data_IF_780179826031
#
_entry.id   IF_780179826031
#
_cell.length_a   1.000
_cell.length_b   1.000
_cell.length_c   1.000
_cell.angle_alpha   90.00
_cell.angle_beta   90.00
_cell.angle_gamma   90.00
#
_symmetry.space_group_name_H-M   'P 1'
#
loop_
_entity.id
_entity.type
_entity.pdbx_description
1 polymer ?
#
# COMPACT_ATOMS: atom_id res chain seq x y z
N UNK A 1 -17.01 10.77 -2.64
CA UNK A 1 -15.24 10.93 -2.42
C UNK A 1 -14.69 9.51 -3.21
N UNK A 2 -13.66 9.81 -3.93
CA UNK A 2 -12.76 9.03 -4.26
C UNK A 2 -12.21 8.12 -3.20
N UNK A 3 -11.56 7.10 -2.77
CA UNK A 3 -10.86 6.99 -1.79
C UNK A 3 -9.43 7.65 -2.34
N UNK A 4 -8.40 7.64 -1.24
CA UNK A 4 -6.93 7.73 -1.41
C UNK A 4 -6.36 6.58 -2.08
N UNK A 5 -5.78 7.27 -3.04
CA UNK A 5 -5.15 6.36 -4.20
C UNK A 5 -4.19 5.36 -3.25
N UNK A 6 -4.44 3.76 -3.62
CA UNK A 6 -3.38 2.90 -2.70
C UNK A 6 -1.89 3.52 -3.43
N UNK A 7 -0.81 3.19 -2.64
CA UNK A 7 0.08 4.15 -2.60
C UNK A 7 0.96 3.44 -3.90
N UNK A 8 0.82 4.49 -4.69
CA UNK A 8 1.60 4.45 -5.77
C UNK A 8 2.93 4.08 -5.46
N UNK A 9 3.52 2.72 -5.81
CA UNK A 9 5.20 2.58 -6.02
C UNK A 9 6.08 4.08 -6.33
N UNK A 10 7.26 4.23 -5.69
CA UNK A 10 7.29 5.66 -5.86
C UNK A 10 7.91 5.76 -7.09
N UNK A 11 7.97 7.56 -7.46
CA UNK A 11 8.02 7.92 -8.38
C UNK A 11 9.40 7.93 -8.64
N UNK A 12 9.79 6.56 -8.79
CA UNK A 12 11.78 6.62 -9.82
C UNK A 12 11.81 7.01 -10.73
N UNK A 13 12.37 8.31 -11.05
CA UNK A 13 12.70 9.65 -11.51
C UNK A 13 11.88 9.34 -13.12
N UNK A 14 10.83 10.21 -13.35
CA UNK A 14 10.44 10.20 -14.94
C UNK A 14 11.82 11.17 -15.64
N UNK A 15 12.75 10.45 -16.32
CA UNK A 15 13.83 10.61 -16.78
C UNK A 15 13.20 10.29 -18.43
N UNK A 16 13.84 11.85 -19.48
CA UNK A 16 12.73 11.79 -20.66
C UNK A 16 13.12 10.76 -21.69
N UNK A 17 11.87 10.30 -22.14
CA UNK A 17 12.18 10.03 -23.41
C UNK A 17 12.42 10.08 -25.07
N UNK A 18 13.33 9.35 -24.83
CA UNK A 18 14.08 9.75 -26.50
C UNK A 18 14.16 8.38 -27.14
N UNK A 19 13.11 8.38 -28.31
CA UNK A 19 13.07 7.33 -29.37
C UNK A 19 14.23 6.98 -30.29
N UNK A 20 15.04 6.40 -29.84
CA UNK A 20 16.27 5.65 -31.19
C UNK A 20 15.45 4.40 -31.00
N UNK A 21 15.73 3.80 -32.74
CA UNK A 21 15.46 3.03 -33.33
C UNK A 21 16.06 1.74 -33.15
N UNK A 22 17.06 1.88 -32.29
CA UNK A 22 18.15 0.78 -31.99
C UNK A 22 18.14 0.42 -30.19
N UNK A 23 17.33 0.76 -29.57
CA UNK A 23 17.37 0.45 -28.11
C UNK A 23 17.10 -0.26 -27.87
N UNK A 24 17.60 -0.80 -26.57
CA UNK A 24 17.19 -2.16 -25.76
C UNK A 24 16.25 -1.80 -24.70
N UNK A 25 14.96 -1.47 -25.08
CA UNK A 25 13.89 -1.33 -23.58
C UNK A 25 12.91 -2.73 -23.79
N UNK A 26 12.17 -2.33 -22.98
CA UNK A 26 11.48 -3.47 -22.43
C UNK A 26 10.14 -3.71 -23.72
N UNK A 27 9.96 -4.85 -24.01
CA UNK A 27 9.38 -4.93 -24.84
C UNK A 27 7.58 -5.14 -24.37
N UNK A 28 6.60 -4.80 -25.14
CA UNK A 28 4.89 -4.90 -25.03
C UNK A 28 4.30 -5.54 -25.33
N UNK A 29 3.38 -6.88 -24.92
CA UNK A 29 2.66 -7.72 -25.67
C UNK A 29 1.13 -7.85 -25.06
N UNK A 30 0.32 -8.38 -25.63
CA UNK A 30 -0.75 -9.01 -24.68
C UNK A 30 -1.13 -10.47 -24.92
N UNK A 31 -2.04 -11.37 -24.24
CA UNK A 31 -2.65 -12.51 -24.61
C UNK A 31 -3.80 -12.33 -24.66
N UNK A 32 -4.98 -13.55 -25.22
CA UNK A 32 -5.96 -13.47 -24.02
C UNK A 32 -6.02 -14.61 -23.37
N UNK A 33 -6.34 -14.12 -22.45
CA UNK A 33 -6.91 -14.45 -21.07
C UNK A 33 -8.88 -15.21 -20.35
N UNK A 34 -8.88 -16.27 -20.14
CA UNK A 34 -9.84 -16.20 -19.68
C UNK A 34 -10.66 -15.31 -18.57
N UNK A 35 -11.70 -15.19 -19.06
CA UNK A 35 -12.59 -14.33 -18.35
C UNK A 35 -13.13 -14.72 -16.67
N UNK A 36 -13.39 -16.30 -17.04
CA UNK A 36 -13.81 -17.07 -16.28
C UNK A 36 -12.65 -18.58 -16.46
N UNK A 37 -12.25 -18.81 -15.43
CA UNK A 37 -11.26 -19.77 -15.38
C UNK A 37 -11.98 -21.06 -14.92
N UNK A 38 -13.36 -20.98 -14.51
CA UNK A 38 -13.53 -22.03 -14.02
C UNK A 38 -15.48 -22.50 -15.31
N UNK A 39 -15.15 -21.22 -15.43
CA UNK A 39 -16.52 -21.38 -16.88
C UNK A 39 -16.04 -20.64 -18.11
N UNK A 40 -14.93 -21.51 -19.28
CA UNK A 40 -14.14 -20.76 -20.51
C UNK A 40 -15.68 -20.39 -21.16
N UNK A 41 -16.58 -20.75 -21.28
CA UNK A 41 -17.48 -20.50 -22.08
C UNK A 41 -18.07 -18.53 -22.40
N UNK A 42 -17.84 -17.96 -21.22
CA UNK A 42 -18.08 -17.03 -21.01
C UNK A 42 -16.26 -16.06 -22.15
N UNK A 43 -16.02 -16.53 -22.54
CA UNK A 43 -14.89 -16.59 -23.23
C UNK A 43 -13.35 -15.72 -22.44
N UNK A 44 -12.72 -14.67 -23.34
CA UNK A 44 -11.21 -14.14 -23.26
C UNK A 44 -11.22 -12.29 -23.50
N UNK A 45 -10.28 -12.09 -22.63
CA UNK A 45 -9.85 -10.53 -22.91
C UNK A 45 -8.31 -10.81 -23.08
N UNK A 46 -7.76 -9.28 -23.89
CA UNK A 46 -6.83 -9.15 -24.09
C UNK A 46 -6.23 -8.72 -21.66
N UNK A 47 -5.15 -9.16 -21.75
CA UNK A 47 -4.10 -8.70 -21.15
C UNK A 47 -2.88 -8.18 -20.96
N UNK A 48 -2.06 -7.67 -20.76
CA UNK A 48 -1.07 -6.97 -21.32
C UNK A 48 0.33 -7.44 -20.88
N UNK A 49 1.24 -7.74 -21.21
CA UNK A 49 2.65 -7.58 -20.47
C UNK A 49 3.52 -6.91 -21.10
N UNK A 50 4.61 -6.58 -20.13
CA UNK A 50 6.34 -6.58 -20.81
C UNK A 50 7.27 -7.42 -20.37
N UNK A 51 8.38 -7.43 -21.24
CA UNK A 51 9.74 -8.33 -21.09
C UNK A 51 10.84 -7.67 -21.15
N UNK A 52 11.79 -8.26 -20.71
CA UNK A 52 13.45 -8.25 -21.15
C UNK A 52 13.93 -9.05 -21.63
N UNK A 53 15.02 -9.87 -22.65
CA UNK A 53 15.32 -10.80 -23.09
C UNK A 53 16.99 -10.90 -22.97
N UNK A 54 16.96 -9.82 -22.47
CA UNK A 54 18.77 -8.79 -22.42
C UNK A 54 20.02 -9.70 -21.49
N UNK A 55 19.28 -10.49 -20.62
CA UNK A 55 19.56 -11.59 -19.58
C UNK A 55 19.49 -12.98 -20.41
N UNK A 56 18.89 -13.45 -21.02
CA UNK A 56 18.18 -14.33 -21.06
C UNK A 56 19.23 -15.41 -22.44
N UNK A 57 18.97 -16.76 -21.65
CA UNK A 57 19.87 -17.41 -22.41
C UNK A 57 19.68 -18.88 -23.18
N UNK A 58 18.41 -18.18 -24.07
CA UNK A 58 18.21 -19.12 -24.68
C UNK A 58 17.08 -20.13 -24.38
N UNK A 59 16.07 -21.10 -25.07
CA UNK A 59 15.15 -22.08 -24.31
C UNK A 59 16.06 -23.04 -23.56
N UNK A 60 14.84 -23.18 -22.55
CA UNK A 60 15.24 -24.24 -21.35
C UNK A 60 16.33 -23.06 -20.10
N UNK A 61 16.11 -22.16 -20.25
CA UNK A 61 16.67 -21.19 -19.74
C UNK A 61 15.47 -20.30 -18.68
N UNK A 62 15.56 -20.58 -17.03
CA UNK A 62 14.49 -19.60 -16.46
C UNK A 62 13.71 -18.46 -16.45
N UNK A 63 12.65 -18.07 -15.85
CA UNK A 63 12.14 -16.79 -16.30
C UNK A 63 11.57 -16.04 -14.79
N UNK A 64 12.27 -14.95 -15.03
CA UNK A 64 11.91 -14.05 -13.66
C UNK A 64 10.20 -13.63 -13.69
N UNK A 65 9.40 -13.78 -13.25
CA UNK A 65 8.52 -13.12 -13.58
C UNK A 65 7.32 -12.42 -12.09
N UNK A 66 6.90 -11.11 -12.37
CA UNK A 66 6.81 -10.09 -11.66
C UNK A 66 5.26 -9.86 -11.74
N UNK A 67 4.36 -9.20 -10.93
CA UNK A 67 3.08 -9.38 -11.02
C UNK A 67 2.98 -7.58 -9.91
N UNK A 68 2.60 -6.34 -10.00
CA UNK A 68 3.27 -4.91 -9.83
C UNK A 68 1.80 -4.56 -8.94
N UNK A 69 1.35 -5.94 -8.44
CA UNK A 69 0.04 -5.49 -7.29
C UNK A 69 -0.92 -4.38 -8.19
N UNK A 70 -1.88 -3.77 -7.33
CA UNK A 70 -2.59 -3.24 -7.74
C UNK A 70 -2.51 -1.87 -8.37
N UNK A 71 -2.19 -1.99 -9.89
CA UNK A 71 -1.86 -0.65 -10.56
C UNK A 71 -1.76 -0.75 -12.26
N UNK A 72 -1.33 0.31 -12.81
CA UNK A 72 -0.92 -0.07 -14.94
C UNK A 72 0.54 -0.62 -14.74
N UNK A 73 0.71 -1.54 -15.04
CA UNK A 73 1.77 -2.33 -14.93
C UNK A 73 2.67 -1.28 -16.09
N UNK A 74 2.27 -0.36 -16.56
CA UNK A 74 3.28 0.74 -17.80
C UNK A 74 4.44 1.82 -16.94
N UNK A 75 3.16 1.93 -15.86
CA UNK A 75 4.34 2.84 -14.55
C UNK A 75 5.26 1.72 -13.91
N UNK A 76 5.20 0.35 -13.92
CA UNK A 76 6.47 -0.65 -12.97
C UNK A 76 7.23 -1.10 -13.88
N UNK A 77 7.11 -0.45 -15.25
CA UNK A 77 8.46 -1.28 -16.12
C UNK A 77 9.68 -0.99 -15.81
N UNK A 78 10.12 -0.20 -14.68
CA UNK A 78 11.21 -0.10 -13.68
C UNK A 78 12.36 -1.24 -13.56
N UNK A 79 11.24 -2.46 -13.11
CA UNK A 79 11.31 -3.67 -12.50
C UNK A 79 12.25 -4.81 -13.55
N UNK A 80 11.90 -4.21 -15.09
CA UNK A 80 12.49 -5.11 -15.63
C UNK A 80 13.83 -5.22 -15.92
N UNK A 81 14.45 -3.79 -15.87
CA UNK A 81 15.91 -2.63 -15.45
C UNK A 81 17.19 -3.61 -15.06
N UNK A 82 17.85 -3.38 -15.32
CA UNK A 82 19.42 -3.66 -14.24
C UNK A 82 19.25 -3.03 -12.81
N UNK A 83 18.18 -1.79 -12.00
CA UNK A 83 18.71 -1.48 -11.55
C UNK A 83 17.38 -1.51 -10.41
N UNK A 84 16.99 -2.88 -10.63
CA UNK A 84 15.59 -4.16 -9.82
C UNK A 84 16.35 -5.20 -9.47
N UNK A 85 15.85 -5.59 -8.16
CA UNK A 85 16.05 -7.53 -7.73
C UNK A 85 15.97 -8.38 -9.27
N UNK A 86 14.55 -7.96 -9.90
CA UNK A 86 14.23 -8.87 -11.03
C UNK A 86 15.62 -8.95 -12.19
N UNK A 87 16.14 -7.38 -12.52
CA UNK A 87 16.97 -7.68 -13.61
C UNK A 87 18.69 -8.06 -12.80
N UNK A 88 18.62 -7.81 -11.86
CA UNK A 88 19.87 -8.48 -10.74
C UNK A 88 19.92 -10.02 -11.03
N UNK A 89 18.54 -10.64 -10.38
CA UNK A 89 18.49 -12.43 -10.27
C UNK A 89 18.50 -12.98 -11.90
N UNK A 90 17.90 -12.12 -12.88
CA UNK A 90 17.86 -12.47 -13.98
C UNK A 90 18.88 -12.40 -14.63
N UNK A 91 19.91 -11.54 -14.61
CA UNK A 91 21.38 -10.97 -15.18
C UNK A 91 22.42 -12.48 -14.34
N UNK A 92 21.70 -13.11 -13.29
CA UNK A 92 22.12 -14.09 -12.48
C UNK A 92 22.21 -15.56 -12.95
N UNK A 93 21.01 -15.75 -13.20
CA UNK A 93 20.23 -17.23 -13.46
C UNK A 93 20.40 -17.28 -15.23
N UNK A 94 20.41 -16.07 -15.93
CA UNK A 94 20.68 -15.88 -17.60
C UNK A 94 19.14 -16.21 -17.96
N UNK A 95 18.06 -15.11 -16.90
CA UNK A 95 16.74 -15.51 -17.56
C UNK A 95 16.12 -14.42 -18.73
N UNK A 96 14.99 -14.34 -18.95
CA UNK A 96 14.33 -13.40 -19.34
C UNK A 96 13.26 -12.52 -17.84
N UNK A 97 13.33 -11.35 -17.67
CA UNK A 97 12.33 -10.76 -17.01
C UNK A 97 10.88 -10.55 -17.79
N UNK A 98 10.02 -10.99 -17.20
CA UNK A 98 8.71 -10.83 -17.60
C UNK A 98 7.57 -9.73 -16.30
N UNK A 99 6.91 -8.98 -16.57
CA UNK A 99 6.16 -8.19 -15.93
C UNK A 99 4.25 -8.18 -16.17
N UNK A 100 3.62 -9.08 -15.58
CA UNK A 100 1.78 -9.35 -15.90
C UNK A 100 1.02 -8.36 -15.11
N UNK A 101 0.43 -7.67 -16.22
CA UNK A 101 -0.28 -6.83 -15.88
C UNK A 101 -1.16 -7.38 -14.68
N UNK A 102 -1.61 -7.16 -13.85
CA UNK A 102 -2.85 -7.90 -12.73
C UNK A 102 -4.09 -7.19 -13.67
N UNK A 103 -5.20 -8.45 -13.39
CA UNK A 103 -6.47 -8.09 -14.29
C UNK A 103 -7.28 -7.40 -13.40
N UNK A 104 -8.07 -6.84 -13.82
CA UNK A 104 -9.40 -5.34 -13.55
C UNK A 104 -8.12 -3.72 -13.59
N UNK A 105 -6.70 -4.12 -13.81
CA UNK A 105 -5.70 -2.89 -13.72
C UNK A 105 -5.23 -2.44 -14.98
N UNK A 106 -4.48 -1.06 -14.90
CA UNK A 106 -4.51 -0.21 -16.37
C UNK A 106 -5.65 -0.88 -17.79
N UNK A 107 -5.37 -1.80 -18.60
CA UNK A 107 -5.76 -2.27 -19.46
C UNK A 107 -6.37 -3.78 -19.34
N UNK A 108 -5.76 -4.20 -18.39
CA UNK A 108 -6.14 -6.00 -18.49
C UNK A 108 -7.74 -5.74 -17.85
N UNK A 109 -9.13 -5.65 -18.37
CA UNK A 109 -10.51 -5.11 -17.46
C UNK A 109 -11.17 -6.82 -17.99
N UNK A 110 -11.78 -7.33 -17.37
CA UNK A 110 -12.75 -8.76 -18.07
C UNK A 110 -14.17 -8.18 -17.92
N UNK A 111 -14.91 -7.53 -17.13
CA UNK A 111 -15.98 -6.98 -17.16
C UNK A 111 -16.63 -5.17 -17.20
N UNK A 112 -17.89 -5.26 -16.81
CA UNK A 112 -18.47 -3.79 -16.81
C UNK A 112 -19.18 -3.31 -15.53
N UNK A 113 -18.85 -3.72 -14.94
CA UNK A 113 -19.41 -3.29 -13.29
C UNK A 113 -19.28 -4.80 -12.53
N UNK A 114 -19.60 -4.45 -10.69
CA UNK A 114 -18.68 -5.03 -9.96
C UNK A 114 -19.55 -5.05 -8.89
N UNK A 115 -20.07 -6.63 -7.89
CA UNK A 115 -20.40 -6.59 -6.40
C UNK A 115 -20.16 -8.35 -5.69
N UNK A 116 -19.68 -8.66 -4.56
CA UNK A 116 -19.64 -9.84 -3.98
C UNK A 116 -20.26 -10.03 -2.37
N UNK A 117 -19.54 -9.24 -1.39
CA UNK A 117 -20.40 -9.42 -0.04
C UNK A 117 -19.63 -10.30 1.35
N UNK A 118 -19.40 -9.40 2.08
CA UNK A 118 -19.08 -10.27 3.26
C UNK A 118 -18.34 -9.48 4.73
N UNK A 119 -18.10 -8.77 6.02
CA UNK A 119 -18.08 -8.46 7.31
C UNK A 119 -17.20 -9.59 8.59
N UNK A 120 -17.01 -9.60 10.02
CA UNK A 120 -15.68 -8.61 11.10
C UNK A 120 -15.23 -9.30 11.95
N UNK A 121 -14.42 -8.98 13.20
CA UNK A 121 -13.53 -7.76 14.19
C UNK A 121 -12.27 -8.67 14.64
N UNK A 122 -11.21 -7.68 15.97
CA UNK A 122 -10.82 -7.07 16.57
C UNK A 122 -10.42 -6.91 18.10
N UNK A 123 -8.71 -6.40 18.41
CA UNK A 123 -8.16 -6.43 19.49
C UNK A 123 -6.70 -6.49 19.95
N UNK A 124 -5.53 -5.85 20.89
CA UNK A 124 -5.66 -4.33 22.08
C UNK A 124 -3.97 -4.25 22.65
N UNK A 125 -3.32 -3.32 23.84
CA UNK A 125 -3.49 -2.45 24.73
C UNK A 125 -2.72 -1.55 25.06
N UNK A 126 -2.82 0.03 25.33
CA UNK A 126 -2.01 1.79 25.50
C UNK A 126 -2.17 2.69 24.74
N UNK A 127 -2.97 4.06 24.70
CA UNK A 127 -2.19 5.39 24.30
C UNK A 127 -1.55 6.14 23.47
N UNK A 128 -1.79 7.40 23.21
CA UNK A 128 -0.84 8.79 22.70
C UNK A 128 -1.57 10.00 22.43
N UNK A 129 -0.91 11.15 21.61
CA UNK A 129 -1.33 12.62 21.47
C UNK A 129 -3.41 12.91 20.72
N UNK A 130 -2.79 11.51 19.72
CA UNK A 130 -4.56 10.96 19.09
C UNK A 130 -5.15 10.17 20.08
N UNK A 131 -4.86 9.70 21.61
CA UNK A 131 -5.71 9.20 22.55
C UNK A 131 -6.43 10.01 23.14
N UNK A 132 -5.94 11.36 23.25
CA UNK A 132 -6.42 12.84 23.77
C UNK A 132 -7.13 13.04 22.98
N UNK A 133 -7.05 13.80 21.53
CA UNK A 133 -8.18 13.65 20.43
C UNK A 133 -9.56 12.80 20.44
N UNK A 134 -9.16 11.14 20.77
CA UNK A 134 -10.37 10.37 21.05
C UNK A 134 -11.18 10.84 21.88
N UNK A 135 -10.23 11.14 23.50
CA UNK A 135 -10.69 11.49 24.73
C UNK A 135 -11.88 12.71 24.65
N UNK A 136 -11.64 13.49 24.17
CA UNK A 136 -12.67 14.66 23.79
C UNK A 136 -14.17 14.30 22.69
N UNK A 137 -13.39 13.49 21.46
CA UNK A 137 -14.61 13.21 20.93
C UNK A 137 -15.25 11.85 21.34
N UNK A 138 -15.05 11.21 22.07
CA UNK A 138 -15.69 9.76 22.93
C UNK A 138 -16.46 10.40 24.00
N UNK A 139 -15.89 12.07 24.77
CA UNK A 139 -16.56 11.88 26.27
C UNK A 139 -16.77 13.29 26.38
N UNK A 140 -16.46 14.62 25.48
CA UNK A 140 -16.63 16.15 25.18
C UNK A 140 -18.08 15.93 25.10
N UNK A 141 -18.18 17.36 25.32
CA UNK A 141 -19.92 18.07 25.38
C UNK A 141 -19.78 18.19 23.39
N UNK A 142 -20.67 18.66 22.97
CA UNK A 142 -20.95 19.05 21.31
C UNK A 142 -20.14 20.02 21.33
N UNK A 143 -20.19 21.32 22.39
CA UNK A 143 -19.73 22.15 22.12
C UNK A 143 -17.54 21.95 22.04
N UNK A 144 -17.67 21.23 22.62
CA UNK A 144 -16.24 20.55 23.07
C UNK A 144 -15.32 19.85 21.52
N UNK A 145 -16.54 19.27 21.01
CA UNK A 145 -16.57 18.35 19.62
C UNK A 145 -16.15 19.15 18.63
N UNK A 146 -17.00 20.30 18.79
CA UNK A 146 -17.64 21.39 17.57
C UNK A 146 -16.28 22.20 17.67
N UNK A 147 -15.70 22.77 18.75
CA UNK A 147 -14.39 23.50 19.09
C UNK A 147 -13.05 22.83 18.27
N UNK A 148 -13.19 21.51 18.57
CA UNK A 148 -12.36 20.70 18.37
C UNK A 148 -12.21 20.66 16.97
N UNK A 149 -12.85 20.17 16.10
CA UNK A 149 -13.33 20.29 14.57
C UNK A 149 -12.98 21.54 14.16
N UNK A 150 -13.47 22.61 14.65
CA UNK A 150 -13.26 23.87 14.51
C UNK A 150 -11.80 24.44 14.03
N UNK A 151 -10.95 23.74 15.41
CA UNK A 151 -9.30 23.93 15.38
C UNK A 151 -8.70 23.41 14.11
N UNK A 152 -9.61 22.75 13.29
CA UNK A 152 -8.53 22.21 12.04
C UNK A 152 -9.93 22.58 10.73
N UNK A 153 -10.75 23.27 10.76
CA UNK A 153 -11.34 24.07 9.80
C UNK A 153 -12.60 22.89 9.23
N UNK A 154 -12.78 22.06 9.99
CA UNK A 154 -13.57 21.49 10.25
C UNK A 154 -14.86 21.15 10.23
N UNK A 155 -16.06 21.31 10.06
CA UNK A 155 -17.62 21.54 10.82
C UNK A 155 -17.73 20.35 11.21
N UNK A 156 -18.50 21.19 12.67
CA UNK A 156 -19.03 20.53 13.63
C UNK A 156 -19.55 19.28 13.49
N UNK A 157 -20.69 19.04 11.93
CA UNK A 157 -21.56 17.90 11.44
C UNK A 157 -20.78 16.87 10.39
N UNK A 158 -19.17 17.27 10.55
CA UNK A 158 -18.46 15.74 9.84
C UNK A 158 -18.25 14.97 11.39
N UNK A 159 -18.62 13.48 10.72
CA UNK A 159 -18.58 12.91 11.46
C UNK A 159 -17.11 12.32 12.53
N UNK A 160 -17.06 11.81 13.81
CA UNK A 160 -15.46 11.78 14.50
C UNK A 160 -14.68 11.10 13.85
N UNK A 161 -15.29 9.76 13.36
CA UNK A 161 -14.32 8.94 12.28
C UNK A 161 -13.82 9.45 10.96
N UNK A 162 -14.48 10.28 10.60
CA UNK A 162 -14.60 10.94 9.02
C UNK A 162 -13.39 11.81 9.55
N UNK A 163 -13.29 12.73 10.30
CA UNK A 163 -12.57 14.26 10.83
C UNK A 163 -11.01 13.46 11.41
N UNK A 164 -11.23 12.42 11.96
CA UNK A 164 -10.05 11.33 12.42
C UNK A 164 -9.05 10.82 11.30
N UNK A 165 -9.84 10.32 10.50
CA UNK A 165 -9.15 9.71 8.84
C UNK A 165 -8.74 10.48 8.43
N UNK A 166 -9.03 11.96 8.14
CA UNK A 166 -8.94 12.69 7.48
C UNK A 166 -7.53 13.06 7.89
N UNK A 167 -6.84 13.23 9.46
CA UNK A 167 -6.01 13.54 10.19
C UNK A 167 -4.91 12.44 10.22
N UNK A 168 -5.62 11.18 9.98
CA UNK A 168 -4.28 10.07 10.16
C UNK A 168 -3.69 9.68 8.99
N UNK A 169 -3.90 10.63 7.63
CA UNK A 169 -3.03 10.15 6.64
C UNK A 169 -1.77 10.74 6.50
N UNK A 170 -1.44 11.30 7.41
CA UNK A 170 0.39 11.92 8.00
C UNK A 170 0.40 11.08 8.40
N UNK A 171 0.00 9.85 9.56
CA UNK A 171 0.61 8.76 10.03
C UNK A 171 0.66 7.40 9.11
N UNK A 172 -0.21 7.37 7.94
CA UNK A 172 -0.20 6.00 6.87
C UNK A 172 0.65 6.58 5.47
N UNK A 173 -0.30 7.14 4.73
CA UNK A 173 0.53 7.51 3.54
C UNK A 173 1.55 8.05 4.01
N UNK A 174 1.72 9.32 4.70
CA UNK A 174 3.15 10.44 4.59
C UNK A 174 4.36 9.48 5.56
N UNK A 175 4.24 8.49 6.20
CA UNK A 175 4.97 7.45 6.48
C UNK A 175 5.16 5.97 5.68
N UNK A 176 4.06 5.40 4.97
CA UNK A 176 4.56 5.04 3.91
C UNK A 176 4.95 4.86 2.66
N UNK A 177 5.22 6.44 2.42
CA UNK A 177 5.81 7.43 1.34
C UNK A 177 7.21 7.70 1.61
N UNK A 178 8.32 7.18 2.54
CA UNK A 178 9.44 7.07 2.97
C UNK A 178 10.33 5.90 2.45
N UNK A 179 11.19 6.36 2.18
CA UNK A 179 12.29 5.43 1.47
C UNK A 179 14.04 5.65 1.33
N UNK A 180 14.66 4.42 1.45
CA UNK A 180 16.00 4.85 2.08
C UNK A 180 16.68 5.80 0.79
N UNK A 181 16.88 5.51 -0.35
CA UNK A 181 17.14 6.16 -1.86
C UNK A 181 16.63 7.75 -1.71
N UNK A 182 15.38 7.82 -1.97
CA UNK A 182 15.07 8.95 -1.82
C UNK A 182 15.69 9.90 -0.67
N UNK A 183 15.64 9.29 0.84
CA UNK A 183 16.03 10.36 1.68
C UNK A 183 17.41 10.53 1.81
N UNK A 184 18.38 9.81 1.11
CA UNK A 184 19.98 9.59 1.22
C UNK A 184 20.38 10.74 -0.17
N UNK A 185 19.29 11.23 -1.37
CA UNK A 185 19.43 11.97 -2.64
C UNK A 185 20.45 13.35 -1.59
N UNK A 186 21.10 13.63 -2.80
CA UNK A 186 21.51 15.12 -2.58
C UNK A 186 20.36 16.47 -2.82
N UNK A 187 20.29 16.82 -1.50
CA UNK A 187 19.45 18.04 -1.70
C UNK A 187 17.91 17.36 -1.69
N UNK A 188 17.58 16.10 -1.09
CA UNK A 188 16.34 15.62 -0.85
C UNK A 188 15.58 16.24 0.36
N UNK A 189 14.09 16.30 0.11
CA UNK A 189 13.02 17.05 0.74
C UNK A 189 12.99 16.74 1.84
N UNK A 190 13.09 16.59 3.28
CA UNK A 190 12.58 16.28 4.74
C UNK A 190 11.46 15.43 4.44
N UNK A 191 10.78 14.16 4.49
CA UNK A 191 9.41 13.73 4.17
C UNK A 191 8.67 14.13 5.11
N UNK A 192 7.29 14.28 4.64
CA UNK A 192 6.12 15.10 4.96
C UNK A 192 5.93 14.14 6.39
N UNK A 193 6.10 13.43 7.16
CA UNK A 193 5.92 12.62 8.29
C UNK A 193 7.23 12.93 8.96
N UNK A 194 8.31 13.34 8.88
CA UNK A 194 9.22 14.01 9.50
C UNK A 194 8.69 15.66 9.79
N UNK A 195 8.36 15.92 8.93
CA UNK A 195 8.12 17.59 8.75
C UNK A 195 6.48 17.46 9.64
N UNK A 196 5.92 16.92 9.74
CA UNK A 196 4.70 16.59 10.72
C UNK A 196 5.23 16.71 12.07
N UNK A 197 6.16 15.50 12.38
CA UNK A 197 7.10 15.52 13.57
C UNK A 197 7.67 17.07 14.03
N UNK A 198 8.33 17.34 13.35
CA UNK A 198 9.11 18.89 13.56
C UNK A 198 7.99 19.69 13.78
N UNK A 199 6.34 19.85 13.50
CA UNK A 199 5.75 20.60 13.77
C UNK A 199 4.85 20.15 15.60
N UNK A 200 4.93 18.65 15.62
CA UNK A 200 3.97 18.31 16.93
C UNK A 200 5.13 18.15 17.96
N UNK A 201 6.16 18.27 17.95
CA UNK A 201 7.36 18.56 18.85
C UNK A 201 7.51 20.15 19.46
N UNK A 202 6.68 20.77 18.36
CA UNK A 202 7.21 22.55 18.50
C UNK A 202 8.90 22.89 18.10
N UNK A 203 9.20 22.26 17.13
CA UNK A 203 10.60 22.27 16.69
C UNK A 203 10.99 23.29 15.32
N UNK A 204 10.14 23.44 14.52
CA UNK A 204 9.98 24.18 13.05
C UNK A 204 10.17 25.85 13.42
N UNK A 205 9.96 27.08 14.79
CA UNK A 205 10.54 27.85 14.57
C UNK A 205 12.03 28.31 15.24
N UNK A 206 12.39 26.88 16.08
CA UNK A 206 13.76 26.68 16.80
C UNK A 206 14.88 26.85 16.23
N UNK A 207 14.87 26.80 14.65
CA UNK A 207 16.15 26.53 14.28
C UNK A 207 16.94 25.05 14.39
N UNK A 208 16.31 24.53 13.29
CA UNK A 208 16.71 22.93 13.85
C UNK A 208 17.98 22.84 13.57
N UNK A 209 18.25 22.41 14.52
CA UNK A 209 19.69 21.38 14.37
C UNK A 209 19.08 19.96 13.92
N UNK A 210 19.22 19.30 12.67
CA UNK A 210 18.80 17.73 12.48
C UNK A 210 19.04 16.86 12.90
N UNK A 211 19.63 16.80 13.90
CA UNK A 211 20.44 15.33 14.49
C UNK A 211 19.25 14.88 15.43
N UNK A 212 18.57 14.11 14.56
CA UNK A 212 17.48 12.76 14.94
C UNK A 212 18.27 12.13 16.33
N UNK A 213 19.19 12.03 16.59
CA UNK A 213 20.05 11.43 17.50
C UNK A 213 19.84 11.96 18.84
N UNK A 214 19.45 12.99 18.88
CA UNK A 214 19.36 13.93 20.25
C UNK A 214 18.15 14.06 20.95
N UNK A 215 18.01 13.16 21.91
CA UNK A 215 16.56 12.73 22.91
C UNK A 215 16.08 14.07 23.48
N UNK A 216 14.92 14.10 22.89
CA UNK A 216 13.84 15.46 23.36
C UNK A 216 12.93 15.35 24.30
N UNK A 217 12.75 16.42 25.35
CA UNK A 217 11.98 16.59 26.22
C UNK A 217 10.62 16.27 25.72
N UNK A 218 9.48 15.30 25.81
CA UNK A 218 8.22 15.43 25.10
C UNK A 218 7.52 16.52 25.40
N UNK A 219 6.78 17.71 24.62
CA UNK A 219 5.93 18.91 24.44
C UNK A 219 4.81 18.05 25.42
N UNK A 220 4.17 19.09 25.94
CA UNK A 220 2.87 18.85 26.22
C UNK A 220 1.75 18.25 25.44
N UNK A 221 0.47 17.86 25.37
CA UNK A 221 -0.42 17.66 24.96
C UNK A 221 -0.82 18.24 24.11
N UNK A 222 -1.14 19.82 24.91
CA UNK A 222 -1.85 20.42 24.13
C UNK A 222 -0.64 21.47 23.35
N UNK A 223 0.57 21.62 23.23
CA UNK A 223 1.35 21.92 22.20
C UNK A 223 1.22 20.93 21.21
N UNK A 224 1.59 19.88 21.58
CA UNK A 224 1.44 18.80 20.70
C UNK A 224 0.19 18.88 19.35
N UNK A 225 -1.07 19.70 19.93
CA UNK A 225 -2.19 19.61 19.73
C UNK A 225 -1.97 20.98 18.71
N UNK A 226 -1.64 22.29 19.16
CA UNK A 226 -1.50 23.08 18.81
C UNK A 226 -0.30 22.95 17.26
N UNK A 227 0.45 22.38 17.65
CA UNK A 227 1.63 22.04 16.54
C UNK A 227 1.38 21.27 15.11
N UNK A 228 -0.03 20.27 15.78
CA UNK A 228 -0.49 19.73 14.81
C UNK A 228 -1.66 20.36 13.75
N UNK A 229 -2.45 21.28 14.97
CA UNK A 229 -3.55 22.57 14.14
C UNK A 229 -2.72 23.55 12.91
N UNK A 230 -1.41 23.78 13.90
CA UNK A 230 -0.40 24.56 12.68
C UNK A 230 -0.19 23.66 11.16
N UNK A 231 0.68 22.44 11.61
CA UNK A 231 0.91 21.63 10.33
C UNK A 231 -0.23 21.16 9.48
N UNK A 232 -1.86 21.13 9.93
CA UNK A 232 -3.01 20.87 8.89
C UNK A 232 -3.47 22.03 8.31
N UNK A 233 -3.39 23.50 8.90
CA UNK A 233 -3.31 25.00 8.40
C UNK A 233 -2.25 25.45 7.35
N UNK A 234 -1.21 25.46 7.20
CA UNK A 234 0.04 25.80 6.45
C UNK A 234 0.22 23.98 5.26
N UNK A 235 -0.12 23.12 5.80
CA UNK A 235 0.18 22.13 4.42
C UNK A 235 -0.58 20.77 4.85
N UNK A 236 -1.55 20.40 6.02
CA UNK A 236 -1.90 19.38 6.08
C UNK A 236 -3.52 19.06 5.05
N UNK A 237 -4.25 20.27 4.99
CA UNK A 237 -5.51 20.08 4.33
C UNK A 237 -5.07 20.30 3.40
N UNK A 238 -4.43 20.76 1.83
CA UNK A 238 -4.30 20.98 0.96
C UNK A 238 -3.52 19.03 0.77
N UNK A 239 -2.87 18.74 1.24
CA UNK A 239 -2.70 17.64 0.90
C UNK A 239 -3.41 16.55 1.12
N UNK A 240 -3.73 16.77 2.12
CA UNK A 240 -5.32 15.45 2.26
C UNK A 240 -6.51 15.87 1.10
N UNK A 241 -6.74 17.11 1.15
CA UNK A 241 -7.92 16.95 0.14
C UNK A 241 -7.37 16.97 -1.41
N UNK A 242 -6.06 16.94 -2.11
CA UNK A 242 -5.82 16.50 -3.02
C UNK A 242 -5.47 14.73 -2.95
N UNK A 243 -4.95 14.12 -1.61
CA UNK A 243 -5.27 12.61 -1.93
C UNK A 243 -6.10 12.23 -2.02
N UNK A 244 -7.45 12.76 -1.50
CA UNK A 244 -9.05 12.29 -1.49
C UNK A 244 -9.43 12.75 -3.18
N UNK A 245 -9.20 13.17 -4.26
CA UNK A 245 -9.21 13.94 -5.43
C UNK A 245 -10.60 15.18 -4.92
N UNK A 246 -10.70 15.80 -4.21
CA UNK A 246 -11.17 16.96 -3.88
C UNK A 246 -11.67 17.52 -5.03
N UNK A 247 -12.79 18.39 -5.38
CA UNK A 247 -13.02 19.22 -6.07
C UNK A 247 -12.71 20.51 -5.82
N UNK A 248 -12.36 21.66 -6.26
CA UNK A 248 -11.97 22.89 -6.11
C UNK A 248 -13.37 23.45 -5.42
N UNK A 249 -14.18 23.28 -5.58
CA UNK A 249 -15.53 23.65 -4.87
C UNK A 249 -16.34 22.54 -3.58
N UNK A 250 -15.83 22.43 -3.08
CA UNK A 250 -16.09 21.07 -2.44
C UNK A 250 -16.02 21.56 -0.74
N UNK A 251 -16.91 21.78 0.10
CA UNK A 251 -16.51 21.84 1.40
C UNK A 251 -15.30 21.08 1.75
N UNK A 252 -15.19 21.09 3.44
CA UNK A 252 -14.44 20.34 3.76
C UNK A 252 -15.47 18.88 4.67
N UNK A 253 -16.76 19.92 4.69
CA UNK A 253 -17.74 18.43 4.87
C UNK A 253 -17.89 17.24 3.21
N UNK A 254 -18.10 17.72 2.25
CA UNK A 254 -18.78 17.25 0.95
C UNK A 254 -17.49 16.36 0.32
N UNK A 255 -16.08 17.04 0.79
CA UNK A 255 -14.93 16.21 0.46
C UNK A 255 -14.06 15.07 1.61
N UNK A 256 -14.74 14.96 2.81
CA UNK A 256 -14.66 13.95 3.32
C UNK A 256 -15.72 12.89 4.17
N UNK A 257 -16.89 13.44 4.00
CA UNK A 257 -17.74 12.94 4.93
C UNK A 257 -18.34 11.20 4.09
N UNK A 258 -18.08 10.34 4.99
CA UNK A 258 -19.08 8.71 5.05
C UNK A 258 -20.18 8.66 5.27
N UNK A 259 -20.84 9.55 5.88
CA UNK A 259 -22.01 9.25 6.52
C UNK A 259 -22.99 9.84 5.79
N UNK A 260 -24.29 9.23 6.27
CA UNK A 260 -25.97 9.73 5.86
C UNK A 260 -26.21 9.58 4.10
N UNK A 261 -27.38 10.17 4.19
CA UNK A 261 -28.00 10.15 2.95
C UNK A 261 -27.25 11.35 1.79
N UNK A 262 -26.72 12.31 2.49
CA UNK A 262 -25.88 13.33 1.85
C UNK A 262 -24.54 13.11 1.19
N UNK A 263 -24.48 11.81 1.25
CA UNK A 263 -22.77 11.34 1.20
C UNK A 263 -23.09 11.20 -0.51
N UNK A 264 -22.01 12.12 -1.71
CA UNK A 264 -21.65 12.37 -2.92
C UNK A 264 -21.14 11.16 -2.72
N UNK A 265 -21.09 9.85 -2.79
CA UNK A 265 -20.37 9.51 -3.54
C UNK A 265 -20.33 9.51 -5.31
N UNK A 266 -19.41 10.03 -5.64
CA UNK A 266 -19.04 10.36 -7.18
C UNK A 266 -18.50 8.80 -7.18
N UNK A 267 -19.09 8.09 -7.68
CA UNK A 267 -18.39 6.75 -8.52
C UNK A 267 -18.49 6.38 -9.70
N UNK A 268 -17.30 7.44 -10.23
CA UNK A 268 -17.06 7.56 -11.73
C UNK A 268 -16.78 5.40 -12.36
N UNK A 269 -17.64 5.11 -13.03
CA UNK A 269 -17.75 3.91 -13.24
C UNK A 269 -17.09 3.81 -14.35
N UNK A 270 -16.42 5.17 -15.56
CA UNK A 270 -16.13 4.90 -16.56
C UNK A 270 -14.55 4.57 -16.84
N UNK A 271 -14.19 3.71 -17.94
CA UNK A 271 -13.47 2.89 -18.36
C UNK A 271 -12.37 4.23 -18.89
N UNK A 272 -12.98 5.26 -18.90
CA UNK A 272 -11.83 6.59 -19.44
C UNK A 272 -10.48 6.78 -18.78
N UNK A 273 -10.21 6.45 -17.71
CA UNK A 273 -9.15 7.12 -17.04
C UNK A 273 -8.52 6.13 -16.45
N UNK A 274 -7.21 5.83 -16.88
CA UNK A 274 -6.43 4.43 -16.26
C UNK A 274 -6.12 4.66 -14.62
N UNK A 275 -6.21 6.05 -13.85
CA UNK A 275 -6.22 6.36 -12.09
C UNK A 275 -7.41 5.89 -11.80
N UNK A 276 -8.57 6.33 -12.32
CA UNK A 276 -9.59 5.90 -11.86
C UNK A 276 -10.66 4.73 -12.05
N UNK A 277 -9.99 3.59 -12.87
CA UNK A 277 -9.88 2.05 -13.10
C UNK A 277 -8.70 1.52 -11.78
N UNK A 278 -7.97 2.25 -11.86
CA UNK A 278 -6.87 1.91 -10.63
C UNK A 278 -7.77 1.70 -9.35
N UNK A 279 -7.74 3.07 -8.96
CA UNK A 279 -8.42 3.10 -7.79
C UNK A 279 -9.71 2.61 -7.34
N UNK A 280 -10.90 2.29 -8.66
CA UNK A 280 -11.81 1.15 -8.41
C UNK A 280 -11.89 0.20 -8.01
N UNK A 281 -10.49 -0.23 -9.32
CA UNK A 281 -10.34 -2.01 -8.97
C UNK A 281 -9.51 -2.64 -7.68
N UNK A 282 -8.68 -1.65 -6.88
CA UNK A 282 -8.17 -1.62 -5.99
C UNK A 282 -9.10 -1.17 -4.66
N UNK A 283 -10.41 -0.32 -4.71
CA UNK A 283 -11.44 -0.25 -4.00
C UNK A 283 -12.08 -1.57 -3.69
N UNK A 284 -12.52 -1.73 -5.42
CA UNK A 284 -13.51 -3.25 -5.67
C UNK A 284 -12.67 -4.31 -4.95
N UNK A 285 -11.49 -4.41 -4.87
CA UNK A 285 -10.64 -5.96 -4.56
C UNK A 285 -10.36 -6.23 -2.90
N UNK A 286 -10.56 -4.59 -1.80
CA UNK A 286 -10.67 -4.59 -1.03
C UNK A 286 -11.96 -4.57 -0.28
N UNK A 287 -13.24 -3.96 -1.35
CA UNK A 287 -14.65 -4.05 -0.85
C UNK A 287 -15.25 -5.65 -1.18
N UNK A 288 -13.77 -6.29 -1.85
CA UNK A 288 -14.48 -7.39 -2.39
C UNK A 288 -14.26 -8.79 -1.54
N UNK A 289 -12.88 -8.97 -1.11
CA UNK A 289 -11.83 -9.52 -0.55
C UNK A 289 -11.10 -8.99 0.64
N UNK A 290 -11.76 -8.66 2.03
CA UNK A 290 -11.17 -7.58 2.62
C UNK A 290 -10.09 -8.23 3.53
N UNK A 291 -9.12 -7.21 3.09
CA UNK A 291 -7.58 -7.49 3.78
C UNK A 291 -7.21 -6.84 4.57
N UNK A 292 -7.94 -5.79 5.38
CA UNK A 292 -8.48 -4.89 6.45
C UNK A 292 -6.51 -4.48 6.43
N UNK A 293 -5.80 -3.58 5.49
CA UNK A 293 -5.28 -3.20 5.29
C UNK A 293 -5.07 -1.87 5.30
N UNK A 294 -5.73 -1.08 5.81
CA UNK A 294 -6.19 -0.21 6.87
C UNK A 294 -4.84 0.84 7.76
N UNK A 295 -5.10 2.06 7.64
CA UNK A 295 -4.34 2.66 9.04
C UNK A 295 -5.53 3.49 9.83
N UNK A 296 -5.79 1.70 10.64
CA UNK A 296 -7.19 2.19 11.15
C UNK A 296 -6.30 2.10 13.21
N UNK A 297 -7.15 2.33 13.67
CA UNK A 297 -6.98 2.76 15.24
C UNK A 297 -6.51 1.53 16.05
N UNK A 298 -5.82 1.43 15.84
CA UNK A 298 -5.29 0.30 16.69
C UNK A 298 -5.89 -0.30 17.90
N UNK A 299 -6.75 -1.38 18.49
CA UNK A 299 -7.21 -1.53 19.47
C UNK A 299 -7.67 -1.46 20.61
N UNK A 300 -8.62 -1.38 21.64
CA UNK A 300 -8.97 -0.63 22.83
C UNK A 300 -7.58 -0.86 23.94
N UNK A 301 -7.32 0.20 23.56
CA UNK A 301 -5.38 0.40 23.92
C UNK A 301 -4.84 -0.51 23.21
N UNK A 302 -3.85 0.25 22.43
CA UNK A 302 -2.69 0.56 21.60
C UNK A 302 -1.80 1.75 21.80
N UNK A 303 -0.47 1.75 21.73
CA UNK A 303 0.06 2.76 21.47
C UNK A 303 -0.46 3.38 20.15
N UNK A 304 -1.55 3.98 19.86
CA UNK A 304 -2.55 4.36 19.24
C UNK A 304 -1.55 6.23 18.92
N UNK A 305 -1.13 6.04 17.84
CA UNK A 305 -0.72 7.05 17.21
C UNK A 305 -2.21 7.87 16.02
N UNK A 306 -2.43 6.75 15.44
CA UNK A 306 -4.03 6.86 15.24
C UNK A 306 -5.08 6.58 16.18
N UNK A 307 -6.43 7.14 15.49
CA UNK A 307 -6.99 7.53 16.62
C UNK A 307 -8.14 6.29 16.35
N UNK A 308 -8.26 6.13 17.39
CA UNK A 308 -9.61 4.65 17.63
C UNK A 308 -11.00 4.63 16.86
N UNK A 309 -10.92 5.85 16.50
CA UNK A 309 -12.47 5.98 15.69
C UNK A 309 -12.32 5.71 14.39
N UNK A 310 -11.23 5.60 14.28
CA UNK A 310 -10.70 4.41 12.71
C UNK A 310 -11.15 3.74 12.80
N UNK A 311 -11.71 2.61 12.45
CA UNK A 311 -12.07 1.39 12.33
C UNK A 311 -12.30 0.18 10.89
N UNK A 312 -12.00 -0.88 10.71
CA UNK A 312 -12.82 -1.68 10.14
C UNK A 312 -13.62 -1.48 9.14
N UNK A 313 -14.69 -1.18 10.33
CA UNK A 313 -16.01 -1.57 10.23
C UNK A 313 -16.51 0.83 9.10
N UNK A 314 -15.78 1.35 9.91
CA UNK A 314 -16.18 2.63 8.94
C UNK A 314 -15.32 3.00 7.89
N UNK A 315 -14.32 2.36 7.90
CA UNK A 315 -13.33 2.63 6.47
C UNK A 315 -13.87 1.64 5.59
N UNK A 316 -14.59 0.57 6.12
CA UNK A 316 -15.00 -0.30 4.84
C UNK A 316 -16.93 0.27 4.87
N UNK A 317 -17.01 1.27 5.18
CA UNK A 317 -19.03 1.34 5.16
C UNK A 317 -19.09 2.25 3.84
N UNK A 318 -18.17 2.69 3.27
CA UNK A 318 -18.08 2.92 2.09
C UNK A 318 -18.55 2.35 0.92
N UNK A 319 -18.03 1.13 1.28
CA UNK A 319 -18.63 0.04 -0.04
C UNK A 319 -19.82 -0.34 -0.51
N UNK A 320 -20.75 -0.59 0.62
CA UNK A 320 -22.11 -0.63 -0.02
C UNK A 320 -22.40 0.21 -0.90
N UNK A 321 -22.10 1.66 -0.22
CA UNK A 321 -22.21 2.80 -1.26
C UNK A 321 -21.39 3.01 -2.65
N UNK A 322 -20.21 3.09 -2.65
CA UNK A 322 -19.60 2.16 -4.06
C UNK A 322 -19.89 1.25 -4.84
N UNK A 323 -20.61 0.46 -4.26
CA UNK A 323 -20.70 -0.97 -4.97
C UNK A 323 -22.31 -1.31 -4.59
N UNK A 324 -23.24 -0.41 -4.85
CA UNK A 324 -25.06 -1.08 -4.34
C UNK A 324 -25.19 -2.64 -5.26
N UNK A 325 -26.53 -2.98 -4.63
CA UNK A 325 -26.76 -3.79 -5.51
C UNK A 325 -26.81 -4.25 -6.90
N UNK A 326 -26.10 -5.50 -7.52
CA UNK A 326 -26.56 -5.72 -8.48
C UNK A 326 -27.25 -6.06 -9.47
N UNK A 327 -28.16 -6.31 -10.71
CA UNK A 327 -29.78 -6.91 -11.23
C UNK A 327 -29.87 -7.67 -10.97
N UNK A 328 -29.34 -8.86 -10.34
CA UNK A 328 -29.72 -10.46 -9.73
C UNK A 328 -29.58 -10.25 -8.48
N UNK A 329 -30.05 -9.01 -7.62
CA UNK A 329 -28.94 -9.26 -6.28
C UNK A 329 -28.21 -9.52 -5.44
N UNK A 330 -26.66 -9.24 -6.15
CA UNK A 330 -25.51 -9.58 -5.94
C UNK A 330 -25.22 -8.33 -5.24
N UNK A 331 -24.41 -8.34 -3.83
CA UNK A 331 -23.57 -7.47 -2.85
C UNK A 331 -22.66 -7.50 -2.76
N UNK A 332 -22.13 -6.11 -2.16
CA UNK A 332 -21.10 -5.51 -2.29
C UNK A 332 -19.76 -6.35 -0.90
N UNK A 333 -18.79 -6.70 -1.05
CA UNK A 333 -17.79 -7.55 -0.48
C UNK A 333 -17.58 -7.08 1.36
N UNK A 334 -18.46 -6.03 1.90
CA UNK A 334 -18.79 -5.90 3.45
C UNK A 334 -19.97 -6.10 3.69
N UNK A 335 -20.74 -6.34 2.44
CA UNK A 335 -22.41 -6.34 3.15
C UNK A 335 -23.01 -8.01 3.30
N UNK A 336 -22.28 -9.12 3.85
CA UNK A 336 -22.87 -10.17 4.38
C UNK A 336 -22.38 -10.99 5.99
N UNK A 337 -20.67 -10.96 6.13
CA UNK A 337 -19.68 -11.87 7.10
C UNK A 337 -18.83 -12.97 6.63
N UNK A 338 -17.55 -12.99 6.41
CA UNK A 338 -15.98 -12.03 5.64
C UNK A 338 -15.41 -11.07 6.52
N UNK A 339 -13.93 -11.27 6.79
CA UNK A 339 -12.78 -9.93 7.01
C UNK A 339 -12.42 -10.90 6.41
N UNK A 340 -10.69 -10.49 6.74
CA UNK A 340 -9.63 -10.83 6.97
C UNK A 340 -9.26 -12.18 7.13
N UNK A 341 -10.12 -12.42 8.36
CA UNK A 341 -10.93 -14.11 8.82
C UNK A 341 -11.28 -14.57 7.97
N UNK A 342 -11.86 -14.42 6.56
CA UNK A 342 -12.37 -15.29 5.52
C UNK A 342 -11.19 -15.28 4.59
N UNK A 343 -10.50 -14.21 4.21
CA UNK A 343 -9.29 -14.15 3.63
C UNK A 343 -8.08 -15.26 4.66
N UNK A 344 -7.78 -14.80 5.63
CA UNK A 344 -7.03 -15.78 5.97
C UNK A 344 -7.47 -17.26 6.26
N UNK A 345 -8.33 -18.05 6.04
CA UNK A 345 -8.98 -19.32 5.52
C UNK A 345 -8.71 -19.61 4.80
N UNK A 346 -8.41 -19.00 3.40
CA UNK A 346 -8.44 -19.05 1.71
C UNK A 346 -6.53 -19.11 1.88
N UNK A 347 -6.23 -18.25 2.47
CA UNK A 347 -4.32 -17.83 2.29
C UNK A 347 -3.75 -18.45 3.39
N UNK A 348 -4.49 -18.76 4.43
CA UNK A 348 -3.46 -19.75 5.52
C UNK A 348 -3.40 -18.33 6.29
N UNK A 349 -3.39 -17.21 6.09
CA UNK A 349 -2.78 -15.76 6.54
C UNK A 349 -1.66 -16.13 7.46
N UNK A 350 -0.88 -16.22 8.56
CA UNK A 350 0.27 -16.21 8.60
C UNK A 350 0.97 -17.48 9.00
N UNK A 351 0.27 -18.34 8.33
CA UNK A 351 0.42 -20.19 8.72
C UNK A 351 1.28 -20.17 7.52
N UNK A 352 2.26 -20.90 7.03
CA UNK A 352 3.08 -21.08 6.10
C UNK A 352 2.79 -23.23 5.77
N UNK A 353 2.03 -23.14 5.10
CA UNK A 353 1.58 -24.50 5.02
C UNK A 353 2.03 -25.21 3.74
N UNK A 354 3.34 -25.98 4.55
CA UNK A 354 3.56 -27.05 4.11
C UNK A 354 4.96 -26.06 2.66
N UNK A 355 4.98 -24.96 2.33
CA UNK A 355 5.45 -24.09 1.25
C UNK A 355 7.41 -24.44 1.74
N UNK A 356 7.52 -24.85 0.05
CA UNK A 356 8.81 -24.54 0.04
C UNK A 356 9.13 -23.85 -1.47
N UNK A 357 10.01 -23.29 -1.85
CA UNK A 357 10.72 -22.35 -2.47
C UNK A 357 10.07 -20.92 -2.14
N UNK A 358 9.91 -20.36 -1.67
CA UNK A 358 9.14 -19.06 -0.99
C UNK A 358 10.19 -18.06 0.13
N UNK A 359 10.35 -16.93 -0.64
CA UNK A 359 11.16 -16.44 0.70
C UNK A 359 10.02 -15.08 1.12
N UNK A 360 10.12 -14.44 2.17
CA UNK A 360 9.57 -13.66 2.90
C UNK A 360 10.46 -12.25 2.98
N UNK A 361 10.24 -11.30 2.79
CA UNK A 361 10.88 -9.94 3.02
C UNK A 361 10.42 -8.59 3.36
N UNK A 362 10.84 -8.02 4.49
CA UNK A 362 10.29 -6.75 4.54
C UNK A 362 11.03 -5.68 5.05
N UNK A 363 10.88 -4.49 5.28
CA UNK A 363 11.84 -3.62 5.60
C UNK A 363 11.08 -3.33 7.18
N UNK A 364 12.73 -2.96 7.85
CA UNK A 364 12.22 -2.92 9.21
C UNK A 364 11.27 -1.71 10.01
N UNK A 365 11.00 -1.04 9.21
CA UNK A 365 10.18 0.35 9.36
C UNK A 365 9.39 0.01 8.10
N UNK A 366 9.03 -0.77 7.55
CA UNK A 366 7.49 -1.02 6.78
C UNK A 366 6.29 -1.12 7.53
N UNK A 367 5.23 -0.01 7.30
CA UNK A 367 4.24 -0.50 7.92
C UNK A 367 3.26 -1.49 7.46
N UNK A 368 3.63 -2.01 6.48
CA UNK A 368 2.59 -3.38 6.19
C UNK A 368 3.48 -4.84 6.63
N UNK A 369 4.71 -4.73 7.31
CA UNK A 369 5.28 -5.74 8.15
C UNK A 369 4.41 -6.16 9.41
N UNK A 370 3.73 -5.92 9.82
CA UNK A 370 2.46 -6.34 10.73
C UNK A 370 1.30 -6.78 10.06
N UNK A 371 1.15 -7.01 8.68
CA UNK A 371 0.14 -7.71 7.88
C UNK A 371 1.08 -8.84 7.76
N UNK A 372 2.42 -8.92 8.07
CA UNK A 372 3.51 -10.36 7.11
C UNK A 372 3.49 -11.26 7.97
N UNK A 373 3.89 -12.62 7.95
CA UNK A 373 4.32 -14.04 8.46
C UNK A 373 5.78 -12.90 9.45
N UNK A 374 6.28 -11.76 9.34
CA UNK A 374 7.23 -11.21 10.23
C UNK A 374 6.78 -10.32 11.39
N UNK A 375 5.15 -10.16 11.69
CA UNK A 375 4.42 -9.61 12.38
C UNK A 375 4.95 -9.75 14.11
N UNK A 376 5.78 -8.89 14.62
CA UNK A 376 5.72 -8.75 15.46
C UNK A 376 4.39 -9.32 16.86
N UNK A 377 2.93 -8.77 16.11
CA UNK A 377 1.61 -9.56 16.65
C UNK A 377 1.21 -10.89 16.58
N UNK A 378 2.28 -11.22 15.29
CA UNK A 378 1.73 -13.08 14.88
C UNK A 378 1.71 -13.44 16.21
N UNK A 379 0.30 -14.54 16.40
CA UNK A 379 0.62 -15.76 17.87
C UNK A 379 1.78 -16.52 18.24
N UNK A 380 2.16 -16.48 17.65
CA UNK A 380 3.59 -17.38 17.56
C UNK A 380 4.97 -16.82 17.36
N UNK A 381 4.87 -15.64 17.12
CA UNK A 381 5.75 -14.43 16.81
C UNK A 381 6.00 -14.44 15.64
N UNK A 382 7.18 -13.37 15.13
CA UNK A 382 7.67 -13.74 13.71
C UNK A 382 7.77 -14.84 13.30
N UNK A 383 8.04 -14.89 12.09
CA UNK A 383 8.22 -16.36 11.38
C UNK A 383 10.06 -16.66 11.68
N UNK A 384 10.65 -17.56 12.01
CA UNK A 384 11.97 -17.75 11.98
C UNK A 384 12.72 -17.93 10.73
N UNK A 385 13.88 -17.27 10.58
CA UNK A 385 14.27 -17.44 9.43
C UNK A 385 15.01 -19.08 9.14
N UNK A 386 15.02 -19.57 7.84
CA UNK A 386 14.97 -20.88 7.66
C UNK A 386 15.12 -21.29 6.31
N UNK A 387 16.35 -22.33 6.05
CA UNK A 387 16.68 -22.61 4.58
C UNK A 387 15.52 -23.55 4.09
N UNK A 388 13.78 -23.43 4.50
CA UNK A 388 12.96 -24.09 3.50
C UNK A 388 12.18 -22.77 2.84
N UNK A 389 12.03 -22.01 4.44
CA UNK A 389 11.34 -20.20 3.75
C UNK A 389 12.12 -19.80 4.49
N UNK A 390 13.14 -18.82 3.62
CA UNK A 390 13.94 -17.78 4.67
C UNK A 390 12.51 -16.86 4.64
N UNK A 391 13.16 -16.08 5.97
CA UNK A 391 12.26 -15.07 6.37
C UNK A 391 13.19 -13.69 6.87
N UNK A 392 13.07 -12.49 6.12
CA UNK A 392 14.04 -11.22 5.86
C UNK A 392 13.50 -10.12 6.12
N UNK A 393 13.99 -9.56 7.59
CA UNK A 393 13.81 -8.03 7.77
C UNK A 393 14.97 -7.12 7.27
N UNK A 394 14.99 -6.44 6.82
CA UNK A 394 16.19 -5.01 6.11
C UNK A 394 15.85 -4.35 7.16
N UNK A 395 17.48 -4.31 8.16
CA UNK A 395 17.05 -2.99 9.10
C UNK A 395 17.11 -1.90 8.27
N UNK A 396 16.61 -0.68 8.94
CA UNK A 396 16.53 0.43 8.41
C UNK A 396 15.54 0.24 7.25
N UNK A 397 15.42 -0.94 6.53
CA UNK A 397 14.22 -0.49 5.22
C UNK A 397 12.74 -0.48 5.51
N UNK A 398 12.13 0.54 4.48
CA UNK A 398 10.81 0.83 3.95
C UNK A 398 9.97 -0.53 3.63
N UNK A 399 9.09 0.26 2.93
CA UNK A 399 8.64 -0.45 1.94
C UNK A 399 9.04 -0.92 0.32
N UNK A 400 9.02 -2.64 0.20
CA UNK A 400 9.98 -2.98 -0.48
C UNK A 400 11.17 -2.65 -0.74
N UNK A 401 12.00 -2.18 -0.26
CA UNK A 401 13.71 -1.33 0.05
C UNK A 401 14.34 -2.46 -0.56
N UNK A 402 13.89 -4.03 -0.31
CA UNK A 402 14.89 -5.06 -0.73
C UNK A 402 14.46 -5.25 -2.36
N UNK A 403 13.73 -4.87 -3.55
CA UNK A 403 13.46 -4.89 -4.81
C UNK A 403 14.43 -4.01 -5.29
N UNK A 404 14.83 -2.83 -4.94
CA UNK A 404 15.38 -1.57 -5.51
C UNK A 404 16.81 -1.87 -5.01
N UNK A 405 17.54 -1.67 -5.87
CA UNK A 405 19.20 -2.01 -6.06
C UNK A 405 19.58 -0.91 -5.13
N UNK A 406 19.23 0.73 -5.82
CA UNK A 406 19.10 2.01 -5.12
C UNK A 406 19.21 1.90 -3.53
N UNK A 407 18.30 1.48 -2.90
CA UNK A 407 18.11 1.73 -1.12
C UNK A 407 19.17 0.47 -0.35
N UNK A 408 19.95 -0.58 -1.30
CA UNK A 408 20.89 -1.40 -1.22
C UNK A 408 22.11 -0.68 -1.61
N UNK A 409 22.48 0.83 -2.37
CA UNK A 409 23.41 1.14 -2.43
C UNK A 409 23.60 2.18 -1.57
N UNK A 410 22.46 2.47 -0.39
CA UNK A 410 22.63 3.04 0.74
C UNK A 410 22.30 2.76 1.96
N UNK A 411 21.84 1.36 2.49
CA UNK A 411 22.12 0.31 3.14
C UNK A 411 22.61 -1.00 3.05
N UNK A 412 23.12 -1.15 3.72
CA UNK A 412 24.49 -2.30 4.16
C UNK A 412 23.29 -3.73 4.65
N UNK A 413 22.90 -3.39 5.36
CA UNK A 413 21.55 -4.62 5.73
C UNK A 413 20.44 -5.17 4.27
N UNK A 414 20.02 -4.18 3.97
CA UNK A 414 19.06 -4.53 2.85
C UNK A 414 19.65 -4.63 1.56
N UNK A 415 21.00 -4.31 1.67
CA UNK A 415 22.20 -4.94 0.20
C UNK A 415 21.83 -6.37 0.71
N UNK A 416 22.47 -6.95 2.16
CA UNK A 416 22.68 -8.14 2.53
C UNK A 416 21.37 -9.20 2.48
N UNK A 417 20.62 -8.88 2.80
CA UNK A 417 19.22 -9.05 2.61
C UNK A 417 19.08 -9.54 0.98
N UNK A 418 18.97 -8.47 0.18
CA UNK A 418 19.60 -8.42 -1.65
C UNK A 418 19.95 -9.27 -1.72
N UNK A 419 21.18 -9.68 -1.40
CA UNK A 419 22.55 -10.72 -1.42
C UNK A 419 22.19 -11.90 -1.27
N UNK A 420 21.79 -11.88 0.08
CA UNK A 420 21.42 -13.71 0.46
C UNK A 420 20.16 -13.66 -0.06
N UNK A 421 19.03 -13.11 -0.68
CA UNK A 421 17.93 -13.60 -1.74
C UNK A 421 18.46 -14.31 -3.08
N UNK A 422 18.93 -12.82 -3.43
CA UNK A 422 19.62 -13.23 -5.40
C UNK A 422 20.39 -15.27 -4.67
N UNK A 423 21.33 -15.15 -3.92
CA UNK A 423 22.21 -16.65 -3.61
C UNK A 423 21.20 -17.75 -3.13
N UNK A 424 20.23 -17.61 -2.71
CA UNK A 424 19.16 -18.66 -2.42
C UNK A 424 17.84 -18.66 -3.65
N UNK A 425 17.98 -17.62 -4.28
CA UNK A 425 17.29 -17.99 -5.84
C UNK A 425 18.23 -18.77 -6.88
N UNK A 426 19.62 -18.35 -6.93
CA UNK A 426 20.10 -19.01 -7.79
C UNK A 426 20.81 -20.32 -7.40
N UNK A 427 21.02 -20.75 -5.98
CA UNK A 427 20.81 -22.04 -5.94
C UNK A 427 19.49 -22.86 -6.10
N UNK A 428 18.38 -22.24 -5.66
CA UNK A 428 17.10 -23.13 -6.40
C UNK A 428 16.42 -22.97 -7.36
N UNK A 429 17.39 -22.50 -8.62
CA UNK A 429 17.54 -22.27 -10.06
C UNK A 429 18.35 -23.76 -10.65
N UNK A 430 19.99 -23.97 -9.62
CA UNK A 430 20.40 -24.71 -9.79
C UNK A 430 19.93 -26.27 -9.07
N UNK A 431 19.44 -26.18 -8.79
CA UNK A 431 18.22 -27.25 -7.86
C UNK A 431 17.62 -28.10 -9.14
N UNK A 432 17.11 -27.23 -10.23
CA UNK A 432 15.91 -27.55 -10.61
C UNK A 432 16.33 -28.47 -12.49
N UNK A 433 16.13 -29.78 -11.96
CA UNK A 433 16.77 -30.67 -13.33
C UNK A 433 16.77 -30.71 -14.43
N UNK A 434 16.39 -29.15 -14.85
CA UNK A 434 16.30 -28.79 -16.25
C UNK A 434 14.80 -29.60 -16.98
N UNK A 435 14.53 -29.52 -18.36
CA UNK A 435 13.84 -30.43 -18.83
C UNK A 435 14.91 -32.19 -19.03
N UNK A 436 14.13 -32.90 -18.50
CA UNK A 436 14.81 -33.70 -19.12
C UNK A 436 13.72 -34.34 -20.87
N UNK A 437 15.16 -34.29 -21.69
CA UNK A 437 13.99 -34.55 -22.68
C UNK A 437 13.76 -36.05 -22.45
N UNK A 438 12.27 -36.17 -23.06
CA UNK A 438 11.23 -37.38 -23.30
C UNK A 438 12.09 -38.18 -24.77
N UNK A 439 12.77 -38.08 -24.62
CA UNK A 439 13.70 -38.95 -25.95
C UNK A 439 13.47 -40.06 -26.82
N UNK A 440 12.76 -40.08 -28.08
CA UNK A 440 12.05 -41.14 -28.57
C UNK A 440 10.47 -41.73 -28.30
#
# INVERSE_FOLDING_TARGET
MRRPRPPLADAASKDSTDDDPSSSGPHQASFAQLIDHSNPSLGTFPVRYWYDTTSWRGPGSPIVFETPGESDASGYTFVLGNRSMDGRIAAQIGAATVLLEHRYFGKSIPVENLTTANMNFHSRGKRTVGAHMDEVLEHGSEEDVAALKARFDMPAKLENDDFMNSLAQIVGQGWTQRGLATEAAKNAARPKFLVWCDYIEDRVDKGVDHDDSVDHAPVGVDAALDGYVRWWKEFGLDWVRMLYDCAANDTNFDCFNTHGDDVDVHVDWSLDDSDNITAMSYLWMVCSFPLENFYAGPPKGIPALISRLITPESMLALCPLAFPPGPNGELVGVAKGLTADNVNRITGGWEVVNSTRLVYVNGEFDGWRELSVSSDYRPAGPLPDSLQVPAKVGSGGFHCSDLSLNDGDVNEDVRKVQDEVVAQLVKWVGEWPGKKDSGQ
#
